data_IF_315381178543
#
_entry.id   IF_315381178543
#
_cell.length_a   1.000
_cell.length_b   1.000
_cell.length_c   1.000
_cell.angle_alpha   90.00
_cell.angle_beta   90.00
_cell.angle_gamma   90.00
#
_symmetry.space_group_name_H-M   'P 1'
#
loop_
_entity.id
_entity.type
_entity.pdbx_description
1 polymer ?
#
# COMPACT_ATOMS: atom_id res chain seq x y z
N UNK A 1 -23.06 30.07 -9.92
CA UNK A 1 -22.00 28.98 -9.50
C UNK A 1 -21.97 29.29 -7.89
N UNK A 2 -22.29 30.61 -7.54
CA UNK A 2 -22.36 30.90 -5.65
C UNK A 2 -23.25 30.07 -4.69
N UNK A 3 -24.64 29.81 -5.46
CA UNK A 3 -25.79 28.73 -4.99
C UNK A 3 -25.64 27.39 -5.00
N UNK A 4 -24.52 26.98 -5.75
CA UNK A 4 -24.73 25.69 -6.35
C UNK A 4 -23.66 25.15 -5.23
N UNK A 5 -24.41 23.66 -5.01
CA UNK A 5 -23.65 22.85 -3.62
C UNK A 5 -23.48 21.60 -4.69
N UNK A 6 -21.88 21.52 -4.93
CA UNK A 6 -21.37 19.94 -5.79
C UNK A 6 -20.87 19.27 -5.37
N UNK A 7 -20.69 17.97 -4.81
CA UNK A 7 -19.77 16.86 -4.01
C UNK A 7 -18.89 16.80 -4.75
N UNK A 8 -19.25 17.13 -6.44
CA UNK A 8 -17.48 16.90 -7.34
C UNK A 8 -16.39 17.33 -7.02
N UNK A 9 -16.72 19.09 -7.02
CA UNK A 9 -16.16 19.93 -6.64
C UNK A 9 -15.74 19.78 -5.49
N UNK A 10 -16.47 19.20 -4.38
CA UNK A 10 -15.97 19.30 -3.00
C UNK A 10 -14.76 17.62 -2.69
N UNK A 11 -15.29 17.06 -4.03
CA UNK A 11 -14.99 15.61 -3.35
C UNK A 11 -13.13 16.08 -4.28
N UNK A 12 -13.39 16.37 -5.32
CA UNK A 12 -12.21 16.92 -6.14
C UNK A 12 -10.72 17.67 -5.40
N UNK A 13 -11.61 18.70 -4.55
CA UNK A 13 -10.34 19.50 -3.56
C UNK A 13 -9.70 18.53 -3.16
N UNK A 14 -10.58 17.35 -2.42
CA UNK A 14 -9.78 17.12 -1.13
C UNK A 14 -8.54 15.48 -2.32
N UNK A 15 -9.49 14.90 -3.24
CA UNK A 15 -8.55 14.24 -4.03
C UNK A 15 -7.43 14.34 -4.49
N UNK A 16 -7.41 15.63 -4.99
CA UNK A 16 -5.91 16.42 -5.15
C UNK A 16 -4.98 16.29 -4.63
N UNK A 17 -5.27 16.50 -3.10
CA UNK A 17 -4.20 17.18 -2.24
C UNK A 17 -3.91 15.13 -1.45
N UNK A 18 -4.40 14.40 -2.01
CA UNK A 18 -3.95 12.58 -1.06
C UNK A 18 -2.80 12.27 -1.43
N UNK A 19 -2.55 12.36 -2.83
CA UNK A 19 -1.04 11.79 -3.05
C UNK A 19 0.06 13.09 -2.87
N UNK A 20 -0.27 14.16 -2.50
CA UNK A 20 0.87 14.85 -1.97
C UNK A 20 0.94 14.48 -0.13
N UNK A 21 -0.04 14.60 0.13
CA UNK A 21 0.33 13.90 1.47
C UNK A 21 1.11 12.73 2.14
N UNK A 22 0.57 11.81 0.82
CA UNK A 22 1.41 10.64 0.95
C UNK A 22 3.02 11.30 0.88
N UNK A 23 3.15 11.65 -0.37
CA UNK A 23 4.90 12.25 -0.41
C UNK A 23 5.23 12.94 0.61
N UNK A 24 5.07 13.75 0.72
CA UNK A 24 5.62 14.48 2.40
C UNK A 24 6.08 13.88 3.43
N UNK A 25 5.23 12.11 3.29
CA UNK A 25 5.96 11.70 4.61
C UNK A 25 7.46 11.04 4.35
N UNK A 26 8.10 11.08 3.04
CA UNK A 26 9.26 10.81 2.23
C UNK A 26 9.65 9.29 3.07
N UNK A 27 9.07 8.59 3.42
CA UNK A 27 9.20 6.97 3.91
C UNK A 27 8.38 5.50 2.94
N UNK A 28 8.21 5.99 1.65
CA UNK A 28 7.54 5.43 1.05
C UNK A 28 5.96 4.83 1.22
N UNK A 29 5.82 6.11 2.11
CA UNK A 29 4.12 5.97 2.32
C UNK A 29 3.43 6.08 1.35
N UNK A 30 2.01 5.64 0.62
CA UNK A 30 1.40 5.25 -0.47
C UNK A 30 -0.03 5.83 -0.24
N UNK A 31 -0.44 6.78 -0.94
CA UNK A 31 -2.25 6.87 -0.88
C UNK A 31 -2.45 7.01 -2.50
N UNK A 32 -3.78 5.89 -2.53
CA UNK A 32 -4.80 5.87 -4.14
C UNK A 32 -5.96 6.41 -3.91
N UNK A 33 -6.92 7.00 -4.79
CA UNK A 33 -7.95 7.13 -5.35
C UNK A 33 -7.98 5.98 -6.32
N UNK A 34 -8.45 4.72 -5.80
CA UNK A 34 -8.76 3.56 -6.73
C UNK A 34 -10.39 3.30 -7.28
N UNK A 35 -11.09 4.80 -6.75
CA UNK A 35 -12.79 4.43 -7.28
C UNK A 35 -12.69 5.54 -6.94
N UNK A 36 -13.85 6.27 -7.94
CA UNK A 36 -15.11 7.34 -7.56
C UNK A 36 -16.29 7.30 -8.45
N UNK A 37 -17.28 7.48 -7.84
CA UNK A 37 -18.25 7.84 -8.45
C UNK A 37 -19.42 8.79 -7.84
N UNK A 38 -20.44 9.31 -9.19
CA UNK A 38 -21.05 10.58 -9.15
C UNK A 38 -22.75 9.61 -9.16
N UNK A 39 -23.58 10.38 -8.25
CA UNK A 39 -25.36 9.55 -8.23
C UNK A 39 -25.99 11.12 -8.43
N UNK A 40 -26.83 11.53 -9.49
CA UNK A 40 -26.35 10.41 -10.19
C UNK A 40 -25.78 10.78 -11.03
N UNK A 41 -25.26 10.49 -12.36
CA UNK A 41 -23.88 10.27 -13.52
C UNK A 41 -24.43 10.92 -14.46
N UNK A 42 -24.48 12.47 -14.55
CA UNK A 42 -25.05 12.77 -16.31
C UNK A 42 -24.55 14.36 -16.30
N UNK A 43 -24.39 14.38 -17.91
CA UNK A 43 -23.25 15.43 -18.60
C UNK A 43 -23.47 16.57 -18.22
N UNK A 44 -24.49 17.12 -17.86
CA UNK A 44 -25.52 18.49 -17.41
C UNK A 44 -26.14 18.46 -16.51
N UNK A 45 -26.18 17.91 -15.33
CA UNK A 45 -26.98 17.99 -13.93
C UNK A 45 -25.31 18.01 -12.90
N UNK A 46 -25.95 18.77 -12.07
CA UNK A 46 -24.89 18.60 -10.53
C UNK A 46 -25.30 17.65 -10.08
N UNK A 47 -23.94 16.32 -9.37
CA UNK A 47 -24.76 15.21 -8.83
C UNK A 47 -25.37 15.53 -7.18
N UNK A 48 -25.95 14.39 -6.68
CA UNK A 48 -26.55 15.02 -5.43
C UNK A 48 -25.57 14.13 -4.19
N UNK A 49 -24.86 13.42 -4.78
CA UNK A 49 -23.38 12.37 -3.81
C UNK A 49 -22.27 12.54 -4.96
N UNK A 50 -21.06 12.59 -4.68
CA UNK A 50 -19.71 11.89 -4.89
C UNK A 50 -19.13 10.79 -3.83
N UNK A 51 -19.40 9.82 -4.63
CA UNK A 51 -17.96 8.59 -3.81
C UNK A 51 -17.23 8.49 -4.48
N UNK A 52 -16.03 8.21 -3.42
CA UNK A 52 -14.51 7.69 -3.45
C UNK A 52 -13.87 6.87 -2.45
N UNK A 53 -13.20 6.13 -3.23
CA UNK A 53 -12.10 5.21 -2.03
C UNK A 53 -10.52 5.55 -1.79
N UNK A 54 -10.22 6.11 -0.84
CA UNK A 54 -8.76 5.96 -0.53
C UNK A 54 -8.26 4.40 0.03
N UNK A 55 -7.25 3.96 -0.76
CA UNK A 55 -5.98 2.87 -0.06
C UNK A 55 -4.56 3.58 0.73
N UNK A 56 -4.33 3.22 1.53
CA UNK A 56 -3.23 4.14 2.38
C UNK A 56 -2.43 3.28 3.11
N UNK A 57 -1.03 3.30 2.12
CA UNK A 57 -0.28 2.00 2.81
C UNK A 57 1.02 2.55 3.42
N UNK A 58 0.92 2.32 4.51
CA UNK A 58 2.84 2.86 5.30
C UNK A 58 3.04 1.77 6.19
N UNK A 59 4.36 1.87 6.67
CA UNK A 59 5.48 1.05 7.71
C UNK A 59 4.82 1.47 9.04
N UNK A 60 4.11 3.03 8.89
CA UNK A 60 3.98 3.26 10.01
C UNK A 60 2.63 3.87 10.45
N UNK A 61 2.02 3.15 11.38
CA UNK A 61 0.23 3.29 11.09
C UNK A 61 -0.18 4.88 12.03
N UNK A 62 1.00 6.01 12.29
CA UNK A 62 0.72 6.77 12.62
C UNK A 62 0.62 7.98 11.24
N UNK A 63 1.31 7.47 10.18
CA UNK A 63 1.15 8.13 8.94
C UNK A 63 -0.41 7.85 7.83
N UNK A 64 -0.42 6.58 8.53
CA UNK A 64 -1.96 5.93 8.15
C UNK A 64 -2.68 7.03 8.71
N UNK A 65 -2.71 6.97 10.24
CA UNK A 65 -3.73 7.82 10.73
C UNK A 65 -3.73 9.28 10.47
N UNK A 66 -2.58 10.54 10.21
CA UNK A 66 -2.03 11.13 10.01
C UNK A 66 -3.06 11.91 8.48
N UNK A 67 -3.19 10.91 7.66
CA UNK A 67 -3.07 11.09 6.09
C UNK A 67 -5.20 10.80 6.34
N UNK A 68 -5.55 9.62 7.27
CA UNK A 68 -6.92 9.92 7.39
C UNK A 68 -7.75 10.77 8.13
N UNK A 69 -6.73 11.31 9.10
CA UNK A 69 -7.42 12.67 9.74
C UNK A 69 -7.06 13.68 8.97
N UNK A 70 -5.97 13.81 7.70
CA UNK A 70 -6.10 14.92 6.96
C UNK A 70 -7.25 15.20 5.66
N UNK A 71 -7.46 14.07 5.34
CA UNK A 71 -8.82 13.31 4.57
C UNK A 71 -10.28 13.86 5.17
N UNK A 72 -10.30 13.67 6.01
CA UNK A 72 -11.62 13.84 7.17
C UNK A 72 -11.85 15.47 7.41
N UNK A 73 -10.70 16.37 7.71
CA UNK A 73 -10.25 17.34 8.02
C UNK A 73 -10.62 18.59 6.61
N UNK A 74 -10.23 17.73 5.70
CA UNK A 74 -10.53 18.74 4.10
C UNK A 74 -11.94 18.33 3.64
N UNK A 75 -12.77 17.32 3.70
CA UNK A 75 -13.99 17.03 3.52
C UNK A 75 -14.75 17.71 4.55
N UNK A 76 -14.48 18.33 5.73
CA UNK A 76 -15.27 18.76 6.74
C UNK A 76 -15.23 20.19 6.49
N UNK A 77 -14.23 20.38 6.08
CA UNK A 77 -13.64 22.46 4.88
C UNK A 77 -14.70 22.17 3.77
N UNK A 78 -14.32 21.29 3.18
CA UNK A 78 -14.94 20.98 1.72
C UNK A 78 -16.38 21.51 1.83
N UNK A 79 -16.87 20.33 2.49
CA UNK A 79 -18.80 20.17 2.80
C UNK A 79 -19.35 21.78 3.24
N UNK A 80 -18.14 22.02 4.45
CA UNK A 80 -18.98 23.20 5.38
C UNK A 80 -19.00 24.42 4.08
N UNK A 81 -18.36 24.73 3.04
CA UNK A 81 -18.25 25.60 1.98
C UNK A 81 -19.35 25.75 1.23
N UNK A 82 -20.11 24.63 0.69
CA UNK A 82 -21.26 24.24 0.12
C UNK A 82 -22.66 24.06 0.97
N UNK A 83 -22.59 23.74 2.46
CA UNK A 83 -24.04 23.41 3.62
C UNK A 83 -23.97 21.84 3.13
N UNK A 84 -23.05 21.22 2.86
CA UNK A 84 -23.09 19.69 2.83
C UNK A 84 -23.23 18.65 3.89
N UNK A 85 -22.99 17.79 3.50
CA UNK A 85 -22.71 16.53 4.81
C UNK A 85 -21.47 15.57 4.00
N UNK A 86 -20.84 14.57 4.83
CA UNK A 86 -20.12 13.35 4.49
C UNK A 86 -19.99 12.11 5.13
N UNK A 87 -19.69 11.31 5.07
CA UNK A 87 -19.68 10.04 5.81
C UNK A 87 -18.52 9.35 5.16
N UNK A 88 -17.83 8.61 6.09
CA UNK A 88 -16.48 8.35 5.88
C UNK A 88 -16.12 7.14 6.79
N UNK A 89 -16.44 5.55 6.43
CA UNK A 89 -16.24 4.64 6.56
C UNK A 89 -15.10 4.16 6.12
N UNK A 90 -14.30 3.09 7.57
CA UNK A 90 -12.87 2.35 7.27
C UNK A 90 -13.24 1.06 7.29
N UNK A 91 -13.34 0.89 6.05
CA UNK A 91 -13.18 -0.51 5.31
C UNK A 91 -12.85 -1.95 5.93
N UNK A 92 -11.32 -1.43 6.19
CA UNK A 92 -10.02 -2.44 6.02
C UNK A 92 -9.05 -1.28 6.94
N UNK A 93 -8.63 -2.57 8.40
CA UNK A 93 -7.44 -1.57 8.44
C UNK A 93 -6.47 -3.16 8.82
N UNK A 94 -5.20 -2.84 8.45
CA UNK A 94 -4.03 -4.31 8.06
C UNK A 94 -3.06 -3.36 9.11
N UNK A 95 -2.95 -3.79 9.72
CA UNK A 95 -1.26 -3.80 10.77
C UNK A 95 -0.03 -3.97 9.74
N UNK A 96 0.76 -3.32 9.95
CA UNK A 96 2.01 -3.66 8.90
C UNK A 96 2.81 -4.67 9.71
N UNK A 97 3.16 -5.70 9.32
CA UNK A 97 4.26 -6.79 9.98
C UNK A 97 5.86 -6.47 9.94
N UNK A 98 6.58 -6.10 10.89
CA UNK A 98 7.80 -6.14 10.86
C UNK A 98 7.98 -8.30 10.46
N UNK A 99 8.87 -8.27 9.86
CA UNK A 99 9.25 -9.44 9.38
C UNK A 99 10.40 -9.93 10.37
N UNK A 100 10.68 -11.19 10.25
CA UNK A 100 11.85 -11.85 11.57
C UNK A 100 13.61 -11.24 10.65
N UNK A 101 14.27 -10.11 11.81
CA UNK A 101 15.09 -10.44 11.62
C UNK A 101 16.27 -11.03 11.11
N UNK A 102 16.64 -11.59 12.19
CA UNK A 102 16.88 -13.08 12.25
C UNK A 102 17.01 -13.89 10.99
N UNK A 103 16.06 -14.23 10.58
CA UNK A 103 16.12 -15.05 9.22
C UNK A 103 16.52 -14.19 8.12
N UNK A 104 16.39 -13.06 8.29
CA UNK A 104 16.85 -12.25 7.28
C UNK A 104 18.00 -11.86 7.13
N UNK A 105 18.81 -12.25 8.40
CA UNK A 105 19.77 -12.29 8.44
C UNK A 105 20.37 -13.38 8.19
N UNK A 106 20.08 -14.61 7.93
CA UNK A 106 20.60 -15.96 7.57
C UNK A 106 20.80 -16.10 5.98
N UNK A 107 19.47 -15.06 5.84
CA UNK A 107 19.46 -15.15 4.13
C UNK A 107 20.34 -14.23 3.18
N UNK A 108 20.50 -12.79 4.31
CA UNK A 108 21.63 -11.79 3.14
C UNK A 108 23.29 -12.52 4.01
N UNK A 109 23.16 -12.81 4.74
CA UNK A 109 24.47 -14.30 5.11
C UNK A 109 25.12 -14.75 4.00
N UNK A 110 24.32 -15.61 3.60
CA UNK A 110 24.08 -16.95 2.48
C UNK A 110 24.26 -16.36 0.87
N UNK A 111 23.06 -14.99 0.85
CA UNK A 111 23.18 -14.52 -0.43
C UNK A 111 24.68 -13.80 -0.26
N UNK A 112 25.80 -12.79 0.80
CA UNK A 112 27.33 -12.65 0.84
C UNK A 112 28.20 -13.86 0.29
N UNK A 113 28.02 -15.08 1.22
CA UNK A 113 28.93 -16.27 0.92
C UNK A 113 28.57 -17.07 -0.55
N UNK A 114 27.84 -16.25 -1.16
CA UNK A 114 27.22 -16.81 -2.66
C UNK A 114 27.86 -16.00 -3.75
N UNK A 115 28.29 -14.63 -3.27
CA UNK A 115 28.60 -13.58 -4.11
C UNK A 115 27.37 -13.26 -4.96
N UNK A 116 25.64 -13.39 -4.06
CA UNK A 116 24.83 -12.70 -4.72
C UNK A 116 24.58 -11.43 -4.16
N UNK A 117 24.00 -10.42 -4.92
CA UNK A 117 23.46 -9.47 -4.85
C UNK A 117 21.98 -9.16 -4.30
N UNK A 118 21.74 -8.88 -2.71
CA UNK A 118 20.69 -8.68 -2.30
C UNK A 118 20.82 -7.47 -1.55
N UNK A 119 19.53 -7.02 -0.94
CA UNK A 119 18.72 -6.14 -0.44
C UNK A 119 17.72 -5.97 0.40
N UNK A 120 17.16 -5.46 1.95
CA UNK A 120 16.46 -5.38 2.63
C UNK A 120 15.34 -4.38 1.72
N UNK A 121 14.19 -4.72 1.82
CA UNK A 121 12.86 -3.75 1.35
C UNK A 121 11.91 -3.82 1.63
N UNK A 122 11.17 -2.74 1.66
CA UNK A 122 9.19 -3.08 1.86
C UNK A 122 8.62 -3.31 0.78
N UNK A 123 8.02 -4.75 1.08
CA UNK A 123 6.71 -4.77 0.06
C UNK A 123 5.36 -3.45 0.37
N UNK A 124 5.45 -3.35 -0.19
CA UNK A 124 4.05 -2.35 -0.41
C UNK A 124 2.83 -3.20 -1.14
N UNK A 125 2.79 -4.48 -1.00
CA UNK A 125 1.34 -5.55 -1.67
C UNK A 125 1.49 -5.80 -0.20
N UNK A 126 -0.07 -7.03 -0.39
CA UNK A 126 -0.72 -7.42 1.00
C UNK A 126 0.15 -9.08 0.54
N UNK A 127 0.44 -9.91 1.60
CA UNK A 127 0.90 -10.97 1.12
C UNK A 127 0.26 -11.69 2.21
N UNK A 128 0.31 -13.24 2.19
CA UNK A 128 0.15 -14.47 3.14
C UNK A 128 0.77 -14.02 4.80
N UNK A 129 1.75 -13.71 4.88
CA UNK A 129 3.44 -13.20 5.47
C UNK A 129 2.44 -12.19 6.54
N UNK A 130 1.77 -11.48 6.15
CA UNK A 130 1.18 -10.04 6.77
C UNK A 130 0.24 -11.07 8.13
N UNK A 131 -0.36 -12.18 7.81
CA UNK A 131 -1.57 -12.76 8.67
C UNK A 131 -0.49 -14.23 9.48
N UNK A 132 0.53 -14.50 8.89
CA UNK A 132 1.37 -15.52 9.67
C UNK A 132 2.59 -14.94 10.27
N UNK A 133 3.03 -13.53 9.85
CA UNK A 133 4.00 -12.96 10.37
C UNK A 133 3.57 -12.38 12.04
N UNK A 134 2.01 -11.78 12.23
CA UNK A 134 1.30 -11.76 13.45
C UNK A 134 1.43 -12.39 14.06
N UNK A 135 1.75 -13.98 14.30
CA UNK A 135 1.77 -15.05 15.05
C UNK A 135 2.93 -16.23 14.97
N UNK A 136 3.97 -16.20 14.01
CA UNK A 136 5.01 -16.62 13.89
C UNK A 136 6.48 -15.52 13.04
N UNK A 137 7.43 -16.16 13.48
CA UNK A 137 8.61 -15.78 12.90
C UNK A 137 8.59 -16.19 11.52
N UNK A 138 8.72 -14.98 10.31
CA UNK A 138 8.23 -15.36 9.24
C UNK A 138 9.25 -14.10 8.48
N UNK A 139 9.44 -14.61 7.43
CA UNK A 139 10.47 -13.79 6.32
C UNK A 139 9.35 -14.37 4.54
N UNK A 140 10.15 -13.20 3.51
CA UNK A 140 9.79 -13.44 2.04
C UNK A 140 11.30 -13.02 1.51
N UNK A 141 11.20 -13.98 0.32
CA UNK A 141 12.10 -13.53 -0.42
C UNK A 141 11.81 -13.13 -1.79
N UNK A 142 11.80 -12.20 -2.32
CA UNK A 142 11.88 -11.51 -3.67
C UNK A 142 12.55 -12.47 -4.25
N UNK A 143 12.43 -12.44 -5.57
CA UNK A 143 13.39 -12.34 -7.12
C UNK A 143 12.98 -11.33 -8.25
N UNK A 144 14.27 -11.05 -8.82
CA UNK A 144 13.93 -10.30 -9.98
C UNK A 144 12.49 -10.52 -11.01
N UNK A 145 11.90 -9.75 -11.29
CA UNK A 145 11.08 -10.02 -12.03
C UNK A 145 11.45 -8.98 -13.39
N UNK A 146 10.91 -9.53 -14.94
CA UNK A 146 11.14 -8.56 -15.94
C UNK A 146 10.04 -7.16 -15.77
N UNK A 147 10.67 -6.04 -15.84
CA UNK A 147 10.42 -5.05 -15.78
C UNK A 147 9.78 -4.81 -14.30
N UNK A 148 9.92 -5.13 -13.41
CA UNK A 148 9.19 -5.02 -12.09
C UNK A 148 8.11 -5.46 -12.14
N UNK A 149 7.13 -5.89 -13.16
CA UNK A 149 6.03 -6.36 -13.11
C UNK A 149 5.34 -7.64 -12.21
N UNK A 150 4.39 -7.98 -11.71
CA UNK A 150 3.56 -8.64 -11.13
C UNK A 150 2.42 -8.47 -11.57
N UNK A 151 1.53 -10.07 -11.12
CA UNK A 151 0.22 -10.05 -11.55
C UNK A 151 -0.61 -10.06 -12.87
N UNK A 152 0.08 -9.91 -13.86
CA UNK A 152 -0.02 -10.02 -15.11
C UNK A 152 0.87 -10.67 -16.22
N UNK A 153 0.27 -10.91 -17.40
CA UNK A 153 0.56 -12.07 -18.51
C UNK A 153 2.20 -12.23 -18.59
N UNK A 154 2.65 -11.29 -18.35
CA UNK A 154 4.66 -10.32 -19.15
C UNK A 154 5.25 -10.69 -17.45
N UNK A 155 4.82 -11.24 -16.72
CA UNK A 155 5.58 -11.80 -15.51
C UNK A 155 6.41 -12.88 -15.70
N UNK A 156 7.54 -12.01 -15.83
CA UNK A 156 8.62 -13.22 -15.88
C UNK A 156 9.87 -13.24 -15.07
N UNK A 157 10.25 -14.36 -14.47
CA UNK A 157 11.59 -14.65 -13.28
C UNK A 157 12.27 -15.36 -13.88
N UNK A 158 13.75 -14.96 -14.49
CA UNK A 158 15.04 -16.35 -15.09
C UNK A 158 15.16 -17.19 -14.01
N UNK A 159 15.28 -18.61 -14.87
CA UNK A 159 15.37 -19.82 -13.80
C UNK A 159 16.54 -19.31 -12.71
N UNK A 160 17.64 -19.48 -13.47
CA UNK A 160 18.92 -18.79 -12.67
C UNK A 160 18.77 -17.88 -11.65
N UNK A 161 17.56 -17.08 -11.38
CA UNK A 161 17.58 -16.27 -10.38
C UNK A 161 16.73 -17.13 -9.20
N UNK A 162 15.63 -17.61 -9.72
CA UNK A 162 14.73 -18.95 -8.88
C UNK A 162 15.56 -19.48 -8.42
N UNK A 163 16.57 -19.94 -9.31
CA UNK A 163 17.32 -21.16 -8.53
C UNK A 163 18.46 -20.79 -7.44
N UNK A 164 18.86 -19.43 -7.45
CA UNK A 164 19.85 -19.09 -6.57
C UNK A 164 18.80 -19.00 -5.58
N UNK A 165 17.08 -18.41 -5.17
CA UNK A 165 16.19 -17.70 -4.43
C UNK A 165 16.29 -19.49 -3.59
N UNK A 166 16.07 -20.43 -4.51
CA UNK A 166 15.91 -21.66 -4.06
C UNK A 166 16.82 -22.17 -3.22
N UNK A 167 17.77 -22.05 -3.04
CA UNK A 167 19.26 -22.20 -2.69
C UNK A 167 19.18 -21.48 -1.32
N UNK A 168 19.04 -20.27 -1.00
CA UNK A 168 19.00 -19.60 -0.19
C UNK A 168 18.16 -19.72 0.78
N UNK A 169 16.87 -20.19 0.08
CA UNK A 169 15.75 -20.81 0.69
C UNK A 169 16.15 -21.83 1.54
N UNK A 170 16.28 -22.77 1.07
CA UNK A 170 17.03 -24.56 1.76
C UNK A 170 18.11 -24.11 2.81
N UNK A 171 18.98 -23.18 2.60
CA UNK A 171 19.75 -22.72 3.87
C UNK A 171 18.95 -22.09 4.85
N UNK A 172 18.08 -21.79 5.09
CA UNK A 172 17.36 -20.68 5.98
C UNK A 172 16.36 -22.16 6.82
N UNK A 173 15.78 -23.11 5.92
CA UNK A 173 14.88 -24.08 6.29
C UNK A 173 15.85 -25.20 7.06
N UNK A 174 17.38 -25.68 6.46
CA UNK A 174 18.22 -26.29 7.65
C UNK A 174 18.80 -25.34 8.44
N UNK A 175 18.81 -24.53 8.82
CA UNK A 175 19.17 -23.86 10.09
C UNK A 175 17.92 -23.44 11.39
N UNK A 176 16.90 -23.45 10.28
CA UNK A 176 15.43 -22.88 11.43
C UNK A 176 14.36 -24.31 11.35
N UNK A 177 14.73 -25.02 10.88
CA UNK A 177 13.82 -26.45 10.79
C UNK A 177 14.32 -27.31 11.00
N UNK A 178 15.43 -27.71 10.96
CA UNK A 178 16.45 -28.80 11.13
C UNK A 178 17.25 -29.20 12.46
N UNK A 179 16.82 -28.26 13.21
CA UNK A 179 17.50 -27.91 14.66
C UNK A 179 16.57 -28.77 15.47
#
# INVERSE_FOLDING_TARGET
>A
MDMRMDPVDAAAKVISRIADWAREKADGTVATVGYVNTIPGGMNIVADTAEFTVDIRSRNNDNINDITNRIRKALERAVGEYGGSFDMENKLTITPVELSGEMLDIMEKECGERGYSCKRMLSGAGHDALEIGQVLPTVMLFVPSKDGRSHCPVEFTKYSDLAKAAVVMEKLAKEKVMK
#
